data_IF_936471674325
#
_entry.id   IF_936471674325
#
_cell.length_a   1.000
_cell.length_b   1.000
_cell.length_c   1.000
_cell.angle_alpha   90.00
_cell.angle_beta   90.00
_cell.angle_gamma   90.00
#
_symmetry.space_group_name_H-M   'P 1'
#
loop_
_entity.id
_entity.type
_entity.pdbx_description
1 polymer ?
#
# COMPACT_ATOMS: atom_id res chain seq x y z
N UNK A 1 -47.15 -15.80 43.79
CA UNK A 1 -46.52 -15.69 42.48
C UNK A 1 -45.03 -14.77 42.84
N UNK A 2 -43.82 -15.37 42.30
CA UNK A 2 -42.62 -14.75 42.87
C UNK A 2 -42.21 -13.50 41.73
N UNK A 3 -41.76 -12.60 42.40
CA UNK A 3 -41.11 -11.60 41.70
C UNK A 3 -39.77 -12.17 41.15
N UNK A 4 -39.01 -11.64 39.87
CA UNK A 4 -37.85 -12.27 39.80
C UNK A 4 -36.90 -11.35 39.97
N UNK A 5 -35.80 -11.60 40.61
CA UNK A 5 -34.83 -11.23 41.51
C UNK A 5 -33.78 -10.17 40.42
N UNK A 6 -33.88 -9.00 41.06
CA UNK A 6 -32.46 -8.15 40.28
C UNK A 6 -31.26 -8.96 39.13
N UNK A 7 -30.92 -9.98 39.41
CA UNK A 7 -30.13 -10.88 38.24
C UNK A 7 -30.31 -11.31 37.30
N UNK A 8 -31.99 -11.67 37.13
CA UNK A 8 -32.75 -12.34 36.19
C UNK A 8 -32.66 -10.73 35.30
N UNK A 9 -33.28 -9.52 35.59
CA UNK A 9 -33.37 -8.67 34.86
C UNK A 9 -32.20 -8.32 33.93
N UNK A 10 -30.75 -8.29 34.73
CA UNK A 10 -29.52 -8.03 33.92
C UNK A 10 -29.42 -9.00 32.98
N UNK A 11 -29.50 -10.31 32.59
CA UNK A 11 -29.11 -11.61 31.89
C UNK A 11 -30.19 -11.24 30.95
N UNK A 12 -31.23 -10.39 31.24
CA UNK A 12 -32.37 -10.60 30.05
C UNK A 12 -31.66 -8.99 29.11
N UNK A 13 -31.12 -8.23 29.77
CA UNK A 13 -30.93 -7.12 28.83
C UNK A 13 -29.59 -7.14 27.83
N UNK A 14 -28.60 -8.12 28.24
CA UNK A 14 -27.35 -8.56 27.57
C UNK A 14 -27.76 -9.03 26.82
N UNK A 15 -28.93 -10.65 26.50
CA UNK A 15 -29.33 -11.16 25.54
C UNK A 15 -29.91 -10.47 24.55
N UNK A 16 -30.53 -9.14 24.71
CA UNK A 16 -31.05 -8.79 23.82
C UNK A 16 -30.54 -7.96 22.75
N UNK A 17 -29.43 -6.81 24.06
CA UNK A 17 -28.52 -6.22 22.91
C UNK A 17 -27.61 -6.83 22.34
N UNK A 18 -27.68 -8.83 22.33
CA UNK A 18 -26.96 -9.25 21.40
C UNK A 18 -27.34 -9.31 20.50
N UNK A 19 -28.81 -9.56 20.33
CA UNK A 19 -29.92 -9.81 19.49
C UNK A 19 -29.57 -9.10 18.06
N UNK A 20 -29.59 -7.01 18.31
CA UNK A 20 -29.74 -6.35 17.74
C UNK A 20 -28.51 -6.36 16.98
N UNK A 21 -27.67 -6.69 17.50
CA UNK A 21 -26.02 -6.14 16.96
C UNK A 21 -25.55 -7.31 15.85
N UNK A 22 -26.28 -8.32 15.73
CA UNK A 22 -26.26 -9.60 14.74
C UNK A 22 -27.07 -9.02 13.16
N UNK A 23 -28.19 -8.18 13.94
CA UNK A 23 -29.23 -8.00 12.43
C UNK A 23 -28.78 -6.68 11.87
N UNK A 24 -27.81 -6.01 12.74
CA UNK A 24 -27.45 -4.94 12.00
C UNK A 24 -26.33 -5.44 11.13
N UNK A 25 -25.44 -5.72 11.57
CA UNK A 25 -24.65 -6.44 10.52
C UNK A 25 -24.55 -7.10 9.24
N UNK A 26 -25.86 -7.62 9.25
CA UNK A 26 -26.33 -8.25 7.67
C UNK A 26 -27.25 -7.44 6.30
N UNK A 27 -26.99 -5.94 6.58
CA UNK A 27 -27.56 -5.48 5.58
C UNK A 27 -26.77 -4.40 4.96
N UNK A 28 -25.70 -3.96 4.81
CA UNK A 28 -24.53 -3.77 4.20
C UNK A 28 -22.89 -3.71 4.26
N UNK A 29 -23.08 -4.79 2.85
CA UNK A 29 -22.33 -4.73 2.19
C UNK A 29 -22.66 -5.37 1.02
N UNK A 30 -23.46 -4.50 0.17
CA UNK A 30 -23.18 -5.01 -1.63
C UNK A 30 -22.23 -4.35 -1.98
N UNK A 31 -21.23 -4.15 -1.91
CA UNK A 31 -20.12 -3.81 -2.53
C UNK A 31 -19.87 -5.31 -3.59
N UNK A 32 -19.74 -4.43 -4.82
CA UNK A 32 -19.72 -5.85 -6.05
C UNK A 32 -17.90 -6.43 -5.48
N UNK A 33 -17.90 -7.63 -4.88
CA UNK A 33 -16.54 -8.44 -4.99
C UNK A 33 -16.21 -8.27 -6.58
N UNK A 34 -14.87 -7.34 -6.84
CA UNK A 34 -14.46 -7.50 -8.21
C UNK A 34 -14.09 -8.87 -7.96
N UNK A 35 -14.87 -10.12 -8.92
CA UNK A 35 -14.39 -11.26 -8.91
C UNK A 35 -12.86 -11.37 -9.31
N UNK A 36 -11.71 -11.71 -8.63
CA UNK A 36 -10.83 -11.91 -8.64
C UNK A 36 -10.80 -13.77 -9.43
N UNK A 37 -11.22 -13.39 -10.68
CA UNK A 37 -11.11 -14.73 -11.36
C UNK A 37 -10.29 -15.48 -11.53
N UNK A 38 -10.21 -16.72 -10.79
CA UNK A 38 -9.29 -17.90 -10.59
C UNK A 38 -8.66 -18.05 -12.32
N UNK A 39 -7.57 -17.33 -12.71
CA UNK A 39 -7.15 -17.22 -13.67
C UNK A 39 -6.71 -18.46 -14.20
N UNK A 40 -7.46 -19.67 -15.01
CA UNK A 40 -7.10 -20.56 -15.53
C UNK A 40 -5.40 -20.66 -15.79
N UNK A 41 -4.84 -21.74 -15.60
CA UNK A 41 -3.35 -21.93 -15.84
C UNK A 41 -3.05 -21.57 -17.39
N UNK A 42 -4.31 -22.38 -18.40
CA UNK A 42 -4.35 -22.62 -19.99
C UNK A 42 -4.59 -21.11 -20.66
N UNK A 43 -4.54 -19.93 -19.81
CA UNK A 43 -5.10 -18.59 -21.03
C UNK A 43 -3.76 -17.81 -20.57
N UNK A 44 -2.43 -18.19 -19.89
CA UNK A 44 -0.94 -17.29 -19.96
C UNK A 44 -0.48 -17.36 -20.92
N UNK A 45 -0.35 -16.17 -22.16
CA UNK A 45 0.32 -16.60 -23.03
C UNK A 45 1.54 -15.58 -23.04
N UNK A 46 2.65 -16.17 -23.10
CA UNK A 46 3.57 -15.89 -22.50
C UNK A 46 4.57 -15.61 -23.72
N UNK A 47 4.32 -16.45 -25.15
CA UNK A 47 5.42 -16.22 -26.20
C UNK A 47 5.99 -14.99 -26.66
N UNK A 48 4.92 -14.01 -26.66
CA UNK A 48 5.37 -12.11 -26.88
C UNK A 48 5.49 -11.40 -25.95
N UNK A 49 5.82 -11.78 -24.62
CA UNK A 49 5.89 -11.13 -23.47
C UNK A 49 7.39 -10.25 -23.61
N UNK A 50 7.34 -8.64 -23.43
CA UNK A 50 8.53 -8.26 -23.27
C UNK A 50 9.42 -8.30 -21.74
N UNK A 51 10.64 -8.14 -22.59
CA UNK A 51 11.62 -8.89 -21.12
C UNK A 51 11.61 -8.13 -19.68
N UNK A 52 10.71 -7.00 -19.19
CA UNK A 52 10.48 -5.87 -18.30
C UNK A 52 11.21 -6.47 -16.95
N UNK A 53 10.78 -7.81 -16.55
CA UNK A 53 11.37 -8.12 -15.21
C UNK A 53 12.79 -8.74 -15.93
N UNK A 54 13.69 -8.47 -16.64
CA UNK A 54 14.51 -9.26 -16.97
C UNK A 54 16.13 -9.35 -16.12
N UNK A 55 15.67 -8.04 -14.96
CA UNK A 55 16.75 -7.80 -14.15
C UNK A 55 16.56 -8.54 -12.23
N UNK A 56 15.31 -8.79 -12.41
CA UNK A 56 14.01 -9.36 -11.29
C UNK A 56 14.65 -10.77 -10.89
N UNK A 57 15.60 -10.97 -9.69
CA UNK A 57 15.43 -12.49 -9.14
C UNK A 57 14.42 -12.42 -8.09
N UNK A 58 12.86 -13.57 -8.40
CA UNK A 58 11.81 -13.16 -7.80
C UNK A 58 11.52 -14.52 -7.04
N UNK A 59 11.52 -14.68 -5.69
CA UNK A 59 11.02 -15.66 -4.83
C UNK A 59 9.19 -15.34 -4.44
N UNK A 60 8.69 -16.39 -4.08
CA UNK A 60 7.52 -16.34 -4.49
C UNK A 60 6.82 -17.67 -3.20
N UNK A 61 6.43 -16.53 -2.44
CA UNK A 61 6.37 -17.58 -0.78
C UNK A 61 4.91 -17.71 -0.92
N UNK A 62 4.45 -18.73 -0.38
CA UNK A 62 2.70 -19.08 0.62
C UNK A 62 1.48 -18.47 -0.45
N UNK A 63 1.98 -18.55 -2.10
CA UNK A 63 0.89 -18.19 -3.07
C UNK A 63 -0.27 -19.23 -3.40
N UNK A 64 -1.62 -19.32 -3.37
CA UNK A 64 -2.52 -20.18 -3.87
C UNK A 64 -2.13 -20.29 -5.52
N UNK A 65 -1.66 -19.07 -5.84
CA UNK A 65 -1.00 -19.09 -7.77
C UNK A 65 -0.11 -19.08 -8.13
N UNK A 66 0.98 -20.28 -7.24
CA UNK A 66 2.59 -19.93 -7.87
C UNK A 66 2.88 -20.44 -8.70
N UNK A 67 2.14 -21.07 -9.26
CA UNK A 67 2.71 -21.70 -10.95
C UNK A 67 2.26 -20.61 -11.55
N UNK A 68 1.15 -20.07 -11.87
CA UNK A 68 0.47 -19.24 -12.56
C UNK A 68 1.52 -17.69 -12.46
N UNK A 69 1.89 -17.38 -11.16
CA UNK A 69 2.74 -16.69 -11.10
C UNK A 69 4.26 -16.20 -11.52
N UNK A 70 4.42 -17.62 -10.83
CA UNK A 70 5.93 -18.07 -11.68
C UNK A 70 6.12 -18.33 -13.14
N UNK A 71 5.13 -18.51 -13.87
CA UNK A 71 5.13 -18.41 -15.50
C UNK A 71 5.54 -17.04 -16.18
N UNK A 72 4.40 -16.31 -15.28
CA UNK A 72 3.84 -15.38 -15.56
C UNK A 72 5.48 -14.12 -15.63
N UNK A 73 6.39 -14.50 -14.50
CA UNK A 73 7.39 -14.18 -14.08
C UNK A 73 8.52 -14.30 -15.03
N UNK A 74 8.90 -15.49 -15.19
CA UNK A 74 9.61 -16.47 -16.33
C UNK A 74 9.52 -15.80 -17.52
N UNK A 75 8.39 -15.75 -17.98
CA UNK A 75 7.71 -15.21 -19.27
C UNK A 75 7.94 -14.01 -19.71
N UNK A 76 8.19 -12.89 -18.45
CA UNK A 76 8.37 -11.40 -18.44
C UNK A 76 10.30 -11.08 -18.75
N UNK A 77 10.75 -12.44 -18.54
CA UNK A 77 12.14 -12.51 -18.08
C UNK A 77 12.55 -12.66 -16.88
N UNK A 78 12.23 -12.53 -15.65
CA UNK A 78 12.54 -12.72 -14.21
C UNK A 78 13.00 -14.53 -13.96
N UNK A 79 13.87 -13.90 -13.06
CA UNK A 79 14.68 -15.54 -12.33
C UNK A 79 13.53 -15.91 -11.42
N UNK A 80 12.78 -16.73 -11.15
CA UNK A 80 12.08 -17.15 -10.23
C UNK A 80 12.95 -18.14 -9.58
N UNK A 81 13.21 -18.01 -8.12
CA UNK A 81 13.84 -19.09 -7.10
C UNK A 81 13.01 -19.36 -6.37
N UNK A 82 12.89 -20.76 -6.01
CA UNK A 82 12.05 -21.65 -4.52
C UNK A 82 12.39 -20.73 -3.07
N UNK A 83 13.36 -20.83 -3.14
CA UNK A 83 13.38 -20.15 -1.69
C UNK A 83 14.64 -18.47 -2.08
N UNK A 84 14.51 -17.81 -0.59
CA UNK A 84 15.19 -16.57 -0.42
C UNK A 84 16.67 -17.28 -0.92
N UNK A 85 17.21 -16.31 -1.78
CA UNK A 85 18.72 -16.36 -1.70
C UNK A 85 19.45 -14.93 -1.85
N UNK A 86 20.98 -15.02 -1.54
CA UNK A 86 21.24 -13.38 -1.89
C UNK A 86 20.97 -12.40 -3.33
N UNK A 87 20.81 -13.85 -3.97
CA UNK A 87 20.87 -12.65 -5.51
C UNK A 87 19.02 -12.50 -5.34
N UNK A 88 18.03 -12.75 -4.25
CA UNK A 88 17.01 -12.60 -4.51
C UNK A 88 16.57 -11.12 -4.39
N UNK A 89 15.65 -10.42 -5.43
CA UNK A 89 15.73 -8.58 -5.61
C UNK A 89 14.29 -8.89 -4.85
N UNK A 90 13.46 -9.46 -5.02
CA UNK A 90 11.81 -9.29 -5.14
C UNK A 90 11.51 -10.98 -4.15
N UNK A 91 10.85 -10.27 -2.76
CA UNK A 91 9.56 -11.49 -2.71
C UNK A 91 7.78 -11.38 -2.88
N UNK A 92 7.81 -12.01 -3.32
CA UNK A 92 6.02 -12.03 -3.34
C UNK A 92 5.39 -12.88 -2.33
N UNK A 93 4.20 -12.98 -1.95
CA UNK A 93 4.06 -13.32 -0.49
C UNK A 93 2.10 -12.77 -0.79
N UNK A 94 1.13 -13.62 -0.79
CA UNK A 94 0.07 -12.94 0.02
C UNK A 94 0.10 -12.67 1.43
N UNK A 95 -1.08 -11.87 1.57
CA UNK A 95 -1.14 -11.49 2.84
C UNK A 95 -1.74 -12.43 3.88
N UNK A 96 -1.11 -13.38 4.82
CA UNK A 96 -1.28 -14.44 5.31
C UNK A 96 -0.35 -13.73 6.90
N UNK A 97 -1.19 -13.84 7.92
CA UNK A 97 -0.94 -13.91 9.61
C UNK A 97 -0.65 -15.17 10.23
N UNK A 98 0.81 -15.99 9.28
CA UNK A 98 1.03 -17.23 9.48
C UNK A 98 2.43 -16.70 10.19
N UNK A 99 3.05 -17.37 10.76
CA UNK A 99 4.55 -17.29 11.81
C UNK A 99 5.40 -17.78 10.46
N UNK A 100 5.26 -18.46 9.88
CA UNK A 100 5.93 -18.60 8.74
C UNK A 100 6.27 -17.72 8.17
N UNK A 101 5.48 -17.26 7.24
CA UNK A 101 5.24 -15.79 6.06
C UNK A 101 5.78 -14.70 6.84
N UNK A 102 5.37 -14.65 7.78
CA UNK A 102 6.45 -13.18 8.74
C UNK A 102 8.31 -13.47 8.85
N UNK A 103 8.18 -14.82 9.09
CA UNK A 103 9.57 -14.89 9.44
C UNK A 103 10.30 -14.91 8.22
N UNK A 104 9.94 -15.59 7.30
CA UNK A 104 10.57 -14.95 5.75
C UNK A 104 10.22 -13.63 5.06
N UNK A 105 9.77 -12.77 5.77
CA UNK A 105 8.89 -11.37 5.26
C UNK A 105 10.69 -10.54 6.11
N UNK A 106 10.42 -11.26 7.29
CA UNK A 106 11.56 -10.60 8.23
C UNK A 106 13.12 -10.55 7.83
N UNK A 107 13.38 -12.10 6.86
CA UNK A 107 14.61 -12.57 6.22
C UNK A 107 14.83 -11.99 5.31
N UNK A 108 13.72 -11.47 4.71
CA UNK A 108 14.06 -10.62 3.30
C UNK A 108 14.01 -9.11 3.59
N UNK A 109 13.19 -8.90 4.11
CA UNK A 109 13.80 -7.44 4.63
C UNK A 109 15.24 -7.25 5.31
N UNK A 110 15.42 -7.52 6.27
CA UNK A 110 17.17 -7.75 6.55
C UNK A 110 17.78 -7.69 5.36
N UNK A 111 17.38 -7.94 3.91
CA UNK A 111 18.39 -8.77 2.98
C UNK A 111 18.35 -7.50 2.12
N UNK A 112 17.48 -6.82 2.46
CA UNK A 112 16.86 -5.39 1.51
C UNK A 112 16.03 -5.75 -0.07
N UNK A 113 15.26 -7.16 0.50
CA UNK A 113 14.82 -7.16 -0.27
C UNK A 113 12.90 -6.91 -0.76
N UNK A 114 12.53 -6.44 -1.57
CA UNK A 114 11.41 -6.21 -1.91
C UNK A 114 10.29 -7.04 -1.59
N UNK A 115 9.39 -6.50 -0.84
CA UNK A 115 8.48 -7.43 -0.45
C UNK A 115 6.80 -7.12 -1.03
N UNK A 116 6.38 -7.51 -1.78
CA UNK A 116 5.37 -7.24 -2.56
C UNK A 116 4.38 -8.47 -2.95
N UNK A 117 2.73 -7.77 -3.13
CA UNK A 117 2.04 -8.67 -3.10
C UNK A 117 1.54 -9.35 -4.52
N UNK A 118 1.04 -10.54 -4.83
CA UNK A 118 0.90 -10.97 -5.99
C UNK A 118 0.42 -10.23 -7.10
N UNK A 119 -0.47 -9.29 -6.89
CA UNK A 119 -0.55 -8.29 -7.73
C UNK A 119 0.05 -7.45 -8.39
N UNK A 120 1.13 -7.12 -7.85
CA UNK A 120 2.45 -6.69 -8.54
C UNK A 120 2.76 -7.21 -9.94
N UNK A 121 3.06 -8.71 -9.94
CA UNK A 121 3.09 -9.14 -11.09
C UNK A 121 1.70 -9.16 -12.19
N UNK A 122 0.99 -9.24 -11.62
CA UNK A 122 -0.42 -8.96 -12.80
C UNK A 122 -0.08 -8.00 -13.39
N UNK A 123 -0.21 -6.57 -12.79
CA UNK A 123 -0.35 -5.30 -13.45
C UNK A 123 0.89 -5.34 -14.11
N UNK A 124 2.05 -5.87 -13.89
CA UNK A 124 3.14 -5.78 -15.00
C UNK A 124 2.79 -6.87 -16.02
N UNK A 125 1.86 -8.05 -16.02
CA UNK A 125 1.85 -8.73 -16.83
C UNK A 125 0.60 -7.76 -18.02
N UNK A 126 -0.21 -7.37 -17.19
CA UNK A 126 -1.51 -6.71 -18.04
C UNK A 126 -1.51 -5.86 -18.29
N UNK A 127 -0.15 -4.66 -18.35
CA UNK A 127 0.31 -3.71 -18.71
C UNK A 127 1.65 -3.90 -19.51
N UNK A 128 1.84 -5.14 -19.51
CA UNK A 128 3.20 -5.47 -20.19
C UNK A 128 4.26 -4.14 -20.01
N UNK A 129 4.42 -4.21 -18.87
CA UNK A 129 5.30 -2.94 -18.85
C UNK A 129 5.89 -3.56 -17.16
N UNK A 130 7.09 -2.57 -16.58
CA UNK A 130 7.19 -2.40 -15.25
C UNK A 130 7.21 -2.03 -14.51
N UNK A 131 6.16 -1.90 -13.50
CA UNK A 131 5.98 -2.05 -12.45
C UNK A 131 7.12 -1.41 -10.84
N UNK A 132 7.27 -1.02 -10.37
CA UNK A 132 7.92 -1.38 -9.26
C UNK A 132 7.41 -1.58 -8.47
N UNK A 133 7.75 -2.45 -7.44
CA UNK A 133 7.07 -3.18 -6.25
C UNK A 133 6.66 -2.62 -5.18
N UNK A 134 7.22 -1.44 -4.94
CA UNK A 134 7.08 -1.04 -3.69
C UNK A 134 5.67 0.16 -3.31
N UNK A 135 5.09 -0.21 -4.87
CA UNK A 135 3.74 0.67 -4.78
C UNK A 135 2.68 -0.66 -4.58
N UNK A 136 3.12 -2.25 -4.55
CA UNK A 136 2.45 -3.13 -3.93
C UNK A 136 2.61 -3.63 -2.88
N UNK A 137 2.49 -3.17 -1.70
CA UNK A 137 3.15 -3.72 -0.55
C UNK A 137 1.99 -4.87 -0.08
N UNK A 138 2.87 -6.06 0.77
CA UNK A 138 2.19 -7.28 1.05
C UNK A 138 1.24 -7.39 2.04
N UNK A 139 1.24 -6.17 3.10
CA UNK A 139 -0.06 -5.96 3.89
C UNK A 139 -0.57 -4.28 3.36
N UNK A 140 -1.18 -4.80 2.98
CA UNK A 140 -2.71 -4.10 3.18
C UNK A 140 -2.90 -3.58 4.70
N UNK A 141 -2.73 -3.09 5.62
CA UNK A 141 -3.20 -2.77 7.12
C UNK A 141 -4.95 -2.38 6.91
N UNK A 142 -5.95 -3.29 6.51
CA UNK A 142 -7.08 -2.81 6.63
C UNK A 142 -7.25 -1.53 7.79
N UNK A 143 -7.14 -0.20 7.27
CA UNK A 143 -7.25 0.67 8.35
C UNK A 143 -6.09 1.42 8.90
N UNK A 144 -5.10 1.26 7.74
CA UNK A 144 -3.93 2.16 7.77
C UNK A 144 -4.07 3.23 6.91
N UNK A 145 -4.82 4.24 6.89
CA UNK A 145 -4.44 5.63 5.96
C UNK A 145 -2.78 5.53 5.80
N UNK A 146 -2.36 4.74 5.05
CA UNK A 146 -1.07 5.11 3.88
C UNK A 146 -0.84 5.90 3.14
N UNK A 147 -1.90 7.27 3.73
CA UNK A 147 -1.01 8.89 3.42
C UNK A 147 0.07 8.84 4.30
N UNK A 148 1.27 8.20 4.11
CA UNK A 148 2.32 8.60 4.31
C UNK A 148 2.49 10.05 3.80
N UNK A 149 1.75 11.29 4.50
CA UNK A 149 1.97 12.38 4.23
C UNK A 149 3.63 12.43 3.56
N UNK A 150 3.63 13.46 2.17
CA UNK A 150 5.23 13.53 1.74
C UNK A 150 6.12 14.19 2.78
N UNK A 151 7.09 13.42 3.63
CA UNK A 151 7.28 14.13 4.61
C UNK A 151 7.72 15.26 4.01
N UNK A 152 7.41 16.67 4.80
CA UNK A 152 7.79 17.95 4.74
C UNK A 152 8.99 17.84 4.18
N UNK A 153 9.77 17.61 3.04
CA UNK A 153 10.74 18.31 2.61
C UNK A 153 11.11 19.96 3.44
N UNK A 154 11.72 20.02 4.43
CA UNK A 154 11.83 21.38 4.75
C UNK A 154 12.40 22.52 3.27
N UNK A 155 11.84 23.56 3.11
CA UNK A 155 11.74 23.75 2.36
C UNK A 155 13.33 24.61 1.91
N UNK A 156 14.05 24.11 1.49
CA UNK A 156 15.29 24.88 1.47
C UNK A 156 14.81 25.81 0.11
N UNK A 157 13.97 26.02 -0.19
CA UNK A 157 13.30 27.74 -1.00
C UNK A 157 12.72 28.01 0.10
N UNK A 158 12.61 27.93 1.20
CA UNK A 158 12.12 29.18 2.38
C UNK A 158 13.17 30.24 1.75
N UNK A 159 12.61 30.85 0.52
CA UNK A 159 13.34 32.63 -0.05
C UNK A 159 12.70 33.04 0.61
N UNK A 160 12.71 33.85 2.20
CA UNK A 160 12.68 34.84 2.29
C UNK A 160 12.17 35.56 1.27
N UNK A 161 10.35 36.27 1.50
CA UNK A 161 10.04 36.93 0.21
C UNK A 161 10.28 38.68 1.27
N UNK A 162 11.42 38.95 0.22
CA UNK A 162 11.56 40.31 0.29
C UNK A 162 11.04 41.34 -0.44
N UNK A 163 9.80 41.53 0.61
CA UNK A 163 8.46 42.63 0.10
C UNK A 163 9.40 43.94 -0.60
N UNK A 164 10.27 43.72 -1.81
CA UNK A 164 10.82 45.01 -2.40
C UNK A 164 10.00 46.25 -2.43
N UNK A 165 8.25 46.25 -2.62
CA UNK A 165 7.51 47.25 -2.22
C UNK A 165 7.57 48.10 -0.99
N UNK A 166 7.91 47.63 -0.25
CA UNK A 166 7.96 48.50 0.99
C UNK A 166 9.33 49.35 1.69
N UNK A 167 10.34 49.75 0.35
CA UNK A 167 11.35 50.66 1.01
C UNK A 167 11.27 51.75 -0.18
N UNK A 168 10.00 51.98 -0.90
CA UNK A 168 9.88 53.38 -1.47
C UNK A 168 9.38 54.23 -0.76
N UNK A 169 8.91 54.30 0.90
CA UNK A 169 7.82 55.36 1.02
C UNK A 169 8.92 55.79 1.92
N UNK A 170 10.07 56.09 1.62
CA UNK A 170 11.52 56.85 2.99
C UNK A 170 11.96 58.06 2.64
N UNK A 171 11.68 58.74 1.04
CA UNK A 171 12.62 59.16 0.47
C UNK A 171 11.52 60.77 0.36
N UNK A 172 10.37 61.05 0.47
CA UNK A 172 9.33 62.23 0.51
C UNK A 172 9.54 63.07 1.51
N UNK A 173 10.30 62.88 2.76
CA UNK A 173 10.31 64.12 3.30
C UNK A 173 11.88 65.12 4.03
N UNK A 174 12.31 65.20 2.99
CA UNK A 174 13.26 66.85 3.40
C UNK A 174 12.99 67.36 2.37
N UNK A 175 12.38 68.08 2.67
CA UNK A 175 12.01 69.32 1.93
C UNK A 175 12.78 70.40 2.23
N UNK A 176 12.78 71.74 1.27
CA UNK A 176 13.21 72.80 0.98
C UNK A 176 14.42 73.21 0.48
N UNK A 177 14.78 73.85 -0.91
CA UNK A 177 15.83 74.52 -1.02
C UNK A 177 15.71 76.05 -0.83
N UNK A 178 15.80 76.53 0.44
CA UNK A 178 16.02 77.84 1.02
C UNK A 178 16.68 78.94 -0.30
N UNK A 179 16.40 79.08 -1.31
CA UNK A 179 16.55 80.81 -1.77
C UNK A 179 17.01 81.80 -0.66
N UNK A 180 17.86 82.33 -1.09
CA UNK A 180 17.95 83.58 -0.41
C UNK A 180 19.16 84.22 -1.20
N UNK A 181 18.69 85.41 -1.85
CA UNK A 181 19.91 86.14 -2.52
C UNK A 181 20.88 86.75 -2.33
#
# INVERSE_FOLDING_TARGET
>A
MQSPTADEREQRQLDEFKRDSDELIKRRTSIPEAQVESISTQDIHVADLPPVLAKCTICIHHSTNRTCLALIAEGMGATVVSQLTSATTHLVIDPKNDAEAMEVVKQALANNVICSSPRWLMECYEKKMYFSAAYFPYIIKRGAHLWSEPALVSDSFAIDHIDFDAEESRRADRGQPNLDE
#
